data_IF_531474999469
#
_entry.id   IF_531474999469
#
_cell.length_a   1.000
_cell.length_b   1.000
_cell.length_c   1.000
_cell.angle_alpha   90.00
_cell.angle_beta   90.00
_cell.angle_gamma   90.00
#
_symmetry.space_group_name_H-M   'P 1'
#
loop_
_entity.id
_entity.type
_entity.pdbx_description
1 polymer ?
#
# COMPACT_ATOMS: atom_id res chain seq x y z
N UNK A 1 -17.53 8.77 -24.86
CA UNK A 1 -17.33 10.38 -24.71
C UNK A 1 -16.21 10.99 -24.16
N UNK A 2 -15.27 11.80 -24.69
CA UNK A 2 -14.19 12.32 -24.47
C UNK A 2 -14.92 13.15 -23.02
N UNK A 3 -13.75 12.82 -21.66
CA UNK A 3 -14.39 14.24 -20.30
C UNK A 3 -12.77 14.68 -20.19
N UNK A 4 -12.33 14.57 -21.19
CA UNK A 4 -11.06 15.41 -20.70
C UNK A 4 -10.43 16.36 -21.81
N UNK A 5 -9.62 16.96 -21.96
CA UNK A 5 -8.48 17.31 -23.20
C UNK A 5 -7.00 17.47 -22.46
N UNK A 6 -6.14 17.69 -23.81
CA UNK A 6 -4.64 18.07 -23.36
C UNK A 6 -3.81 18.14 -24.74
N UNK A 7 -2.53 18.09 -24.79
CA UNK A 7 -1.98 18.65 -26.06
C UNK A 7 -0.95 17.82 -26.33
N UNK A 8 -0.14 17.59 -27.35
CA UNK A 8 0.68 16.93 -28.16
C UNK A 8 1.35 18.34 -28.63
N UNK A 9 2.86 18.40 -27.69
CA UNK A 9 3.27 20.07 -28.59
C UNK A 9 5.04 19.16 -28.86
N UNK A 10 5.11 19.77 -30.34
CA UNK A 10 6.87 19.70 -30.72
C UNK A 10 7.87 20.36 -30.44
N UNK A 11 8.53 19.73 -29.51
CA UNK A 11 9.39 20.22 -28.97
C UNK A 11 10.82 19.75 -29.35
N UNK A 12 12.00 20.62 -29.50
CA UNK A 12 13.10 20.46 -30.19
C UNK A 12 13.11 19.11 -31.24
N UNK A 13 12.08 19.00 -32.31
CA UNK A 13 11.95 17.89 -33.45
C UNK A 13 11.36 17.06 -32.29
N UNK A 14 11.19 16.55 -31.62
CA UNK A 14 9.65 15.17 -31.00
C UNK A 14 8.96 15.58 -30.20
N UNK A 15 7.62 14.89 -30.63
CA UNK A 15 6.57 15.12 -29.93
C UNK A 15 7.00 14.79 -28.22
N UNK A 16 5.70 15.27 -27.67
CA UNK A 16 6.07 15.61 -26.60
C UNK A 16 4.36 16.12 -26.02
N UNK A 17 3.98 15.25 -24.70
CA UNK A 17 2.55 15.06 -24.23
C UNK A 17 2.71 16.32 -22.77
N UNK A 18 1.69 16.77 -23.18
CA UNK A 18 1.40 17.96 -21.90
C UNK A 18 0.01 17.81 -21.58
N UNK A 19 -0.15 17.98 -20.45
CA UNK A 19 -1.48 18.76 -19.80
C UNK A 19 -1.29 19.53 -18.84
N UNK A 20 -1.86 21.30 -19.08
CA UNK A 20 -1.70 21.72 -18.34
C UNK A 20 -3.00 21.94 -17.22
N UNK A 21 -3.97 21.53 -17.10
CA UNK A 21 -4.75 21.54 -16.42
C UNK A 21 -4.30 20.60 -15.24
N UNK A 22 -4.29 19.77 -15.10
CA UNK A 22 -3.78 18.07 -14.34
C UNK A 22 -2.45 18.61 -13.52
N UNK A 23 -1.53 19.85 -14.22
CA UNK A 23 -0.42 19.80 -14.05
C UNK A 23 -0.34 21.39 -13.22
N UNK A 24 -1.67 21.70 -13.20
CA UNK A 24 -1.77 23.52 -12.56
C UNK A 24 -2.41 23.46 -10.98
N UNK A 25 -3.45 22.06 -10.81
CA UNK A 25 -4.10 21.79 -9.82
C UNK A 25 -5.53 20.72 -10.10
N UNK A 26 -6.09 20.83 -9.06
CA UNK A 26 -7.31 20.43 -8.79
C UNK A 26 -8.43 20.92 -7.97
N UNK A 27 -9.76 20.24 -8.66
CA UNK A 27 -10.61 20.62 -7.87
C UNK A 27 -10.84 19.94 -6.38
N UNK A 28 -11.56 20.78 -5.25
CA UNK A 28 -11.14 20.09 -3.96
C UNK A 28 -13.04 19.38 -3.56
N UNK A 29 -12.95 18.72 -2.99
CA UNK A 29 -14.18 18.18 -1.92
C UNK A 29 -15.52 19.38 -1.59
N UNK A 30 -14.89 20.68 -2.07
CA UNK A 30 -15.81 21.43 -1.73
C UNK A 30 -15.94 22.50 -2.87
N UNK A 31 -15.78 21.57 -4.24
CA UNK A 31 -16.13 21.96 -5.81
C UNK A 31 -14.92 23.62 -5.91
N UNK A 32 -13.92 23.63 -5.15
CA UNK A 32 -12.73 24.65 -5.22
C UNK A 32 -12.06 24.26 -5.98
N UNK A 33 -11.61 25.32 -6.95
CA UNK A 33 -10.18 24.88 -7.56
C UNK A 33 -8.79 25.18 -6.51
N UNK A 34 -8.05 24.34 -6.27
CA UNK A 34 -7.06 24.19 -5.77
C UNK A 34 -5.38 24.52 -6.36
N UNK A 35 -5.31 25.13 -6.55
CA UNK A 35 -3.62 25.55 -7.06
C UNK A 35 -2.53 24.41 -6.36
N UNK A 36 -2.06 23.84 -7.81
CA UNK A 36 -1.23 22.69 -7.07
C UNK A 36 -0.82 22.03 -8.51
N UNK A 37 0.69 22.79 -8.58
CA UNK A 37 1.99 22.10 -9.01
C UNK A 37 2.43 21.19 -9.41
N UNK A 38 2.05 20.30 -10.66
CA UNK A 38 1.95 18.86 -10.62
C UNK A 38 3.38 18.76 -11.80
N UNK A 39 4.79 18.84 -11.61
CA UNK A 39 5.68 18.60 -12.79
C UNK A 39 4.66 17.88 -14.00
N UNK A 40 4.36 16.15 -13.23
CA UNK A 40 4.82 14.81 -13.80
C UNK A 40 4.07 14.89 -15.64
N UNK A 41 3.08 16.20 -15.35
CA UNK A 41 1.69 16.27 -16.52
C UNK A 41 2.22 17.29 -17.74
N UNK A 42 4.07 17.92 -17.33
CA UNK A 42 4.82 18.16 -18.43
C UNK A 42 5.77 17.50 -19.20
N UNK A 43 5.58 16.79 -20.65
CA UNK A 43 6.70 15.90 -21.05
C UNK A 43 7.00 14.71 -20.19
N UNK A 44 5.40 13.70 -19.61
CA UNK A 44 5.67 12.22 -19.21
C UNK A 44 6.43 11.58 -20.06
N UNK A 45 6.68 10.21 -19.57
CA UNK A 45 6.93 8.99 -20.60
C UNK A 45 5.70 8.61 -21.04
N UNK A 46 5.55 8.59 -22.40
CA UNK A 46 4.19 7.99 -22.95
C UNK A 46 3.20 6.82 -22.20
N UNK A 47 4.40 5.97 -21.55
CA UNK A 47 4.09 4.56 -21.17
C UNK A 47 3.70 4.93 -19.75
N UNK A 48 3.83 6.33 -19.35
CA UNK A 48 2.81 6.57 -17.72
C UNK A 48 2.03 6.99 -18.19
N UNK A 49 1.71 8.36 -19.10
CA UNK A 49 0.73 8.96 -19.15
C UNK A 49 -0.37 8.44 -19.94
N UNK A 50 -0.29 7.20 -21.05
CA UNK A 50 -1.44 6.50 -20.95
C UNK A 50 -2.30 5.79 -19.95
N UNK A 51 -1.80 5.35 -18.39
CA UNK A 51 -2.76 4.96 -17.47
C UNK A 51 -4.01 5.94 -16.91
N UNK A 52 -4.24 7.12 -17.38
CA UNK A 52 -4.77 8.13 -17.57
C UNK A 52 -5.22 9.02 -18.73
N UNK A 53 -4.79 8.81 -19.92
CA UNK A 53 -4.98 9.66 -21.07
C UNK A 53 -4.78 9.01 -22.11
N UNK A 54 -6.23 7.92 -22.39
CA UNK A 54 -6.49 7.79 -24.20
C UNK A 54 -6.59 9.06 -25.10
N UNK A 55 -5.79 8.96 -26.20
CA UNK A 55 -6.30 9.87 -27.48
C UNK A 55 -7.54 8.87 -28.32
N UNK A 56 -8.07 10.28 -28.70
CA UNK A 56 -9.51 9.86 -29.50
C UNK A 56 -8.53 9.04 -30.86
N UNK A 57 -7.26 9.98 -31.20
CA UNK A 57 -6.84 9.49 -32.46
C UNK A 57 -5.28 8.46 -31.75
N UNK A 58 -5.68 7.37 -31.94
CA UNK A 58 -4.34 6.34 -31.34
C UNK A 58 -2.33 6.85 -31.83
N UNK A 59 -2.18 7.70 -32.70
CA UNK A 59 -1.31 8.16 -33.24
C UNK A 59 -0.83 8.91 -31.86
N UNK A 60 -1.40 9.36 -31.39
CA UNK A 60 -0.80 10.46 -29.86
C UNK A 60 -0.87 9.64 -28.43
N UNK A 61 -1.03 8.36 -28.93
CA UNK A 61 -0.18 7.86 -27.47
C UNK A 61 1.18 7.74 -27.72
N UNK A 62 1.88 8.18 -28.92
CA UNK A 62 3.26 7.64 -28.86
C UNK A 62 4.01 6.78 -28.65
N UNK A 63 3.80 5.52 -28.02
CA UNK A 63 3.38 4.03 -27.64
C UNK A 63 4.12 3.68 -29.10
N UNK A 64 5.30 2.64 -28.93
CA UNK A 64 5.54 1.97 -29.63
C UNK A 64 5.12 0.78 -30.33
N UNK A 65 3.63 0.36 -29.65
CA UNK A 65 3.21 -0.69 -29.67
C UNK A 65 1.83 0.23 -28.62
N UNK A 66 0.31 0.87 -29.63
CA UNK A 66 -0.39 1.64 -29.15
C UNK A 66 -1.45 0.31 -28.32
N UNK A 67 -1.81 1.08 -27.04
CA UNK A 67 -2.89 0.53 -26.04
C UNK A 67 -3.85 0.52 -26.79
N UNK A 68 -5.15 -0.82 -26.75
CA UNK A 68 -6.24 -0.86 -27.28
C UNK A 68 -7.26 -0.37 -26.35
N UNK A 69 -8.66 1.12 -26.63
CA UNK A 69 -9.48 0.86 -25.75
C UNK A 69 -9.94 -0.20 -24.64
N UNK A 70 -10.03 -1.28 -25.22
CA UNK A 70 -10.65 -2.55 -23.63
C UNK A 70 -8.98 -2.45 -23.46
N UNK A 71 -7.81 -2.60 -23.54
CA UNK A 71 -6.64 -2.23 -22.92
C UNK A 71 -6.53 -1.24 -21.67
N UNK A 72 -7.10 -0.41 -22.37
CA UNK A 72 -6.98 0.78 -21.62
C UNK A 72 -7.60 0.91 -20.37
N UNK A 73 -9.27 0.50 -20.66
CA UNK A 73 -10.45 0.31 -19.39
C UNK A 73 -10.17 -0.61 -18.32
N UNK A 74 -8.97 -1.28 -19.18
CA UNK A 74 -8.73 -2.69 -18.09
C UNK A 74 -7.78 -1.96 -16.90
N UNK A 75 -6.78 -0.92 -17.50
CA UNK A 75 -5.69 -0.41 -16.53
C UNK A 75 -6.50 -0.34 -15.05
N UNK A 76 -4.81 -0.56 -14.19
CA UNK A 76 -5.27 0.37 -13.04
C UNK A 76 -5.56 1.81 -12.58
N UNK A 77 -6.60 2.33 -12.30
CA UNK A 77 -6.23 3.93 -11.94
C UNK A 77 -5.02 4.31 -11.29
N UNK A 78 -3.61 5.31 -11.92
CA UNK A 78 -2.55 5.07 -11.30
C UNK A 78 -2.18 6.90 -11.52
N UNK A 79 -2.20 7.55 -9.92
CA UNK A 79 -1.59 8.74 -9.77
C UNK A 79 -0.33 8.73 -10.27
N UNK A 80 0.33 10.32 -10.39
CA UNK A 80 1.63 10.61 -10.45
C UNK A 80 2.76 10.10 -9.04
N UNK A 81 2.47 10.07 -8.30
CA UNK A 81 2.94 9.94 -7.12
C UNK A 81 3.66 7.92 -7.15
N UNK A 82 3.15 7.45 -8.09
CA UNK A 82 3.18 6.15 -7.89
C UNK A 82 4.60 5.95 -9.09
N UNK A 83 4.79 6.94 -10.03
CA UNK A 83 5.66 6.41 -11.37
C UNK A 83 6.78 7.62 -10.45
N UNK A 84 6.73 8.67 -10.15
CA UNK A 84 7.67 9.44 -9.44
C UNK A 84 8.35 8.73 -7.80
N UNK A 85 7.70 7.53 -7.35
CA UNK A 85 8.88 6.82 -6.37
C UNK A 85 8.94 5.71 -6.97
N UNK A 86 8.95 5.70 -8.45
CA UNK A 86 9.73 4.42 -8.61
C UNK A 86 8.93 3.18 -8.87
N UNK A 87 7.56 3.20 -8.07
CA UNK A 87 7.11 1.92 -7.91
C UNK A 87 6.79 1.32 -9.44
N UNK A 88 6.50 -0.48 -9.12
CA UNK A 88 6.03 -0.87 -10.45
C UNK A 88 5.40 -2.47 -10.03
N UNK A 89 3.87 -2.70 -10.98
CA UNK A 89 3.37 -3.67 -10.32
C UNK A 89 4.07 -5.28 -11.07
N UNK A 90 4.10 -6.25 -10.00
CA UNK A 90 4.55 -7.62 -10.21
C UNK A 90 4.08 -8.53 -10.71
N UNK A 91 2.42 -8.55 -10.34
CA UNK A 91 1.61 -9.60 -10.43
C UNK A 91 -0.01 -9.31 -10.86
N UNK A 92 0.10 -7.91 -11.16
CA UNK A 92 -1.79 -7.32 -11.45
C UNK A 92 -1.78 -5.75 -12.67
N UNK A 93 -0.40 -6.27 -13.60
CA UNK A 93 -1.14 -5.86 -14.55
C UNK A 93 -2.00 -4.41 -14.98
N UNK A 94 -3.31 -5.21 -14.52
CA UNK A 94 -4.56 -4.83 -15.12
C UNK A 94 -5.85 -4.98 -13.56
N UNK A 95 -6.32 -3.58 -13.69
CA UNK A 95 -7.40 -2.52 -13.04
C UNK A 95 -8.64 -3.90 -12.17
N UNK A 96 -9.07 -4.31 -12.89
CA UNK A 96 -10.02 -5.04 -13.20
C UNK A 96 -9.34 -7.07 -12.63
N UNK A 97 -9.84 -6.85 -11.70
CA UNK A 97 -9.40 -8.10 -10.66
C UNK A 97 -10.64 -9.10 -10.31
N UNK A 98 -10.47 -10.44 -10.21
CA UNK A 98 -11.36 -11.30 -9.44
C UNK A 98 -10.24 -12.00 -8.54
N UNK A 99 -11.24 -11.68 -7.65
CA UNK A 99 -11.00 -12.47 -6.16
C UNK A 99 -11.74 -13.83 -5.56
N UNK A 100 -11.04 -14.87 -4.50
CA UNK A 100 -11.57 -15.84 -4.37
C UNK A 100 -11.65 -15.76 -2.94
N UNK A 101 -12.34 -15.42 -1.89
CA UNK A 101 -11.85 -14.84 -0.57
C UNK A 101 -10.50 -13.86 -0.46
N UNK A 102 -9.65 -14.36 -1.18
CA UNK A 102 -8.46 -13.36 -0.47
C UNK A 102 -7.30 -13.49 -1.85
N UNK A 103 -6.57 -12.33 -1.73
CA UNK A 103 -5.88 -11.73 -2.71
C UNK A 103 -4.95 -11.44 -2.14
N UNK A 104 -3.20 -11.51 -3.15
CA UNK A 104 -2.27 -11.00 -2.83
C UNK A 104 -1.15 -10.28 -3.94
N UNK A 105 -1.29 -8.73 -3.45
CA UNK A 105 -0.86 -8.06 -4.60
C UNK A 105 0.96 -7.71 -4.45
N UNK A 106 1.59 -7.83 -5.79
CA UNK A 106 3.05 -7.68 -5.26
C UNK A 106 3.69 -6.73 -6.15
N UNK A 107 4.35 -5.61 -5.41
CA UNK A 107 4.49 -4.05 -6.06
C UNK A 107 6.30 -4.46 -5.81
N UNK A 108 7.44 -3.98 -6.62
CA UNK A 108 8.50 -3.61 -6.87
C UNK A 108 8.33 -1.58 -5.91
N UNK A 109 9.36 -1.62 -5.02
CA UNK A 109 9.21 -0.07 -4.59
C UNK A 109 10.53 0.15 -4.14
N UNK A 110 11.20 0.75 -3.78
CA UNK A 110 12.34 1.38 -3.85
C UNK A 110 12.24 1.79 -1.97
N UNK A 111 13.86 1.35 -1.21
CA UNK A 111 14.46 1.34 -0.30
C UNK A 111 13.08 2.00 0.67
N UNK A 112 13.24 3.79 0.35
CA UNK A 112 12.80 4.20 0.76
C UNK A 112 11.44 4.78 0.97
N UNK A 113 10.93 4.18 0.14
CA UNK A 113 9.06 4.49 -0.07
C UNK A 113 8.62 3.10 0.59
N UNK A 114 7.02 3.45 1.36
CA UNK A 114 6.29 2.61 2.27
C UNK A 114 4.94 2.62 1.84
N UNK A 115 4.35 1.38 1.35
CA UNK A 115 3.31 1.31 0.98
C UNK A 115 2.45 0.50 1.86
N UNK A 116 0.73 1.62 2.22
CA UNK A 116 -0.52 0.65 2.70
C UNK A 116 -1.57 0.78 1.82
N UNK A 117 -2.35 -0.36 2.47
CA UNK A 117 -4.03 -0.49 1.74
C UNK A 117 -4.96 0.45 2.13
N UNK A 118 -6.36 0.50 1.72
CA UNK A 118 -7.55 0.30 1.85
C UNK A 118 -8.00 -0.18 0.91
N UNK A 119 -9.06 -0.87 1.70
CA UNK A 119 -10.37 -1.82 1.20
C UNK A 119 -11.51 -0.70 1.48
N UNK A 120 -12.24 -0.92 0.11
CA UNK A 120 -13.98 -0.32 -0.21
C UNK A 120 -14.21 -1.14 -0.36
N UNK A 121 -15.35 -0.93 0.56
CA UNK A 121 -16.54 -2.27 -0.07
C UNK A 121 -17.64 -2.06 -0.83
N UNK A 122 -18.76 -2.48 -1.36
CA UNK A 122 -19.66 -1.80 -2.35
C UNK A 122 -20.53 -1.12 -1.91
N UNK A 123 -20.13 -0.90 -0.18
CA UNK A 123 -21.31 0.70 0.20
C UNK A 123 -20.69 1.81 0.51
N UNK A 124 -19.41 1.34 -0.26
CA UNK A 124 -18.08 2.50 0.33
C UNK A 124 -17.87 2.56 1.85
N UNK A 125 -17.54 1.53 2.60
CA UNK A 125 -17.42 1.42 4.06
C UNK A 125 -15.63 1.02 3.55
N UNK A 126 -14.76 1.77 4.60
CA UNK A 126 -12.97 1.65 4.39
C UNK A 126 -13.04 1.07 5.44
N UNK A 127 -11.99 -0.01 5.24
CA UNK A 127 -11.47 -0.83 5.94
C UNK A 127 -10.07 -0.83 5.66
N UNK A 128 -8.93 -0.93 6.76
CA UNK A 128 -7.78 -0.89 6.75
C UNK A 128 -7.20 -2.56 7.33
N UNK A 129 -8.11 -2.88 8.25
CA UNK A 129 -8.22 -4.42 9.12
C UNK A 129 -8.37 -5.34 8.30
N UNK A 130 -8.74 -5.42 6.45
CA UNK A 130 -9.14 -6.36 6.00
C UNK A 130 -7.85 -6.31 4.99
N UNK A 131 -6.75 -5.29 5.24
CA UNK A 131 -5.16 -5.55 4.36
C UNK A 131 -4.15 -5.23 5.48
N UNK A 132 -2.81 -6.06 4.99
CA UNK A 132 -1.53 -5.85 5.47
C UNK A 132 -0.74 -5.90 4.05
N UNK A 133 0.13 -4.57 4.74
CA UNK A 133 1.24 -4.52 3.88
C UNK A 133 2.31 -4.60 4.16
N UNK A 134 3.36 -5.51 3.98
CA UNK A 134 4.82 -6.00 4.42
C UNK A 134 5.65 -5.81 3.05
N UNK A 135 7.08 -5.42 3.74
CA UNK A 135 8.12 -5.82 2.80
C UNK A 135 8.19 -6.76 2.80
N UNK A 136 8.50 -7.61 1.70
CA UNK A 136 9.28 -9.00 1.84
C UNK A 136 10.42 -8.43 0.56
N UNK A 137 11.76 -8.33 1.22
CA UNK A 137 13.02 -7.35 0.76
C UNK A 137 13.29 -6.51 -0.24
N UNK A 138 12.77 -6.67 -1.39
CA UNK A 138 12.63 -5.37 -2.65
C UNK A 138 11.49 -5.43 -2.94
N UNK A 139 10.52 -6.17 -2.30
CA UNK A 139 9.00 -5.95 -3.08
C UNK A 139 7.95 -5.85 -1.72
N UNK A 140 7.07 -5.15 -2.02
CA UNK A 140 5.91 -5.01 -0.92
C UNK A 140 4.60 -5.92 -1.49
N UNK A 141 3.97 -6.93 -0.32
CA UNK A 141 3.24 -8.18 -0.40
C UNK A 141 2.01 -7.21 0.24
N UNK A 142 0.80 -6.76 -0.95
CA UNK A 142 -0.17 -6.31 -0.11
C UNK A 142 -1.34 -7.22 -0.19
N UNK A 143 -1.34 -7.88 0.89
CA UNK A 143 -2.62 -8.50 1.19
C UNK A 143 -3.80 -8.54 1.25
N UNK A 144 -5.22 -8.77 0.75
CA UNK A 144 -6.04 -8.30 0.74
C UNK A 144 -7.27 -9.85 1.47
N UNK A 145 -8.17 -9.28 2.25
CA UNK A 145 -9.06 -10.43 2.81
C UNK A 145 -10.41 -10.17 2.31
N UNK A 146 -12.02 -10.89 1.59
CA UNK A 146 -12.57 -10.07 1.49
C UNK A 146 -13.96 -10.66 2.37
N UNK A 147 -15.06 -10.36 3.08
CA UNK A 147 -15.70 -10.82 4.16
C UNK A 147 -18.00 -10.38 3.29
N UNK A 148 -17.35 -9.59 1.82
CA UNK A 148 -18.52 -9.64 1.02
C UNK A 148 -18.29 -10.17 -0.44
N UNK A 149 -19.39 -10.55 -1.12
CA UNK A 149 -19.16 -10.94 -2.21
C UNK A 149 -19.39 -9.12 -3.22
N UNK A 150 -18.83 -9.32 -4.33
CA UNK A 150 -19.12 -7.58 -5.12
C UNK A 150 -18.24 -6.48 -5.09
N UNK A 151 -18.06 -5.86 -5.87
CA UNK A 151 -17.30 -5.05 -6.95
C UNK A 151 -16.69 -4.39 -5.60
N UNK A 152 -15.43 -4.26 -5.04
CA UNK A 152 -14.89 -3.72 -4.45
C UNK A 152 -13.93 -2.35 -4.62
N UNK A 153 -13.38 -1.46 -4.38
CA UNK A 153 -11.89 -0.95 -4.90
C UNK A 153 -11.03 -1.28 -3.77
N UNK A 154 -9.28 -1.44 -3.91
CA UNK A 154 -8.04 -0.99 -3.15
C UNK A 154 -7.88 0.08 -3.71
N UNK A 155 -7.56 1.48 -2.71
CA UNK A 155 -6.85 2.14 -2.39
C UNK A 155 -5.74 2.08 -2.34
N UNK A 156 -4.28 2.10 -3.05
CA UNK A 156 -3.18 1.66 -2.18
C UNK A 156 -2.27 2.77 -2.33
N UNK A 157 -1.70 3.53 -0.85
CA UNK A 157 -1.42 4.45 -0.06
C UNK A 157 0.50 4.26 -0.25
N UNK A 158 0.76 5.34 -0.61
CA UNK A 158 2.53 5.44 -0.61
C UNK A 158 2.90 6.63 0.16
N UNK A 159 4.48 6.94 1.03
CA UNK A 159 4.75 7.77 1.45
C UNK A 159 6.19 7.45 1.86
N UNK A 160 6.99 8.74 1.77
CA UNK A 160 8.06 8.14 1.50
C UNK A 160 8.61 8.04 3.04
N UNK A 161 9.40 7.19 3.20
CA UNK A 161 9.88 6.83 5.08
C UNK A 161 11.35 7.94 5.24
N UNK A 162 10.34 8.76 6.36
CA UNK A 162 11.13 9.66 7.63
C UNK A 162 12.26 8.86 8.08
N UNK A 163 13.35 9.24 8.04
CA UNK A 163 14.64 8.91 8.54
C UNK A 163 14.89 10.20 9.77
N UNK A 164 14.33 9.79 11.02
CA UNK A 164 14.75 10.86 12.10
C UNK A 164 15.28 11.97 11.75
N UNK A 165 13.96 13.07 11.27
CA UNK A 165 14.42 14.19 11.20
C UNK A 165 12.69 14.62 11.76
N UNK A 166 12.84 14.90 13.21
CA UNK A 166 11.71 15.67 13.83
C UNK A 166 11.29 16.89 13.39
N UNK A 167 11.88 17.85 12.79
CA UNK A 167 11.34 18.67 12.07
C UNK A 167 10.85 18.82 10.84
N UNK A 168 10.54 17.71 10.38
CA UNK A 168 9.96 17.43 9.12
C UNK A 168 8.66 16.99 8.96
N UNK A 169 8.00 17.41 9.24
CA UNK A 169 6.14 17.04 9.85
C UNK A 169 5.85 16.45 8.40
N UNK A 170 5.82 17.28 7.36
CA UNK A 170 5.25 17.15 6.15
C UNK A 170 5.27 15.65 4.97
N UNK A 171 6.36 14.96 5.09
CA UNK A 171 6.85 13.92 4.75
C UNK A 171 6.01 13.04 5.18
N UNK A 172 5.23 12.60 6.43
CA UNK A 172 4.27 11.86 6.97
C UNK A 172 3.49 11.64 6.22
N UNK A 173 2.82 12.14 5.23
CA UNK A 173 1.42 12.56 4.30
C UNK A 173 1.59 11.04 3.56
N UNK A 174 0.31 10.12 3.49
CA UNK A 174 0.73 9.00 2.43
C UNK A 174 -0.46 9.69 1.78
N UNK A 175 -0.20 9.34 0.42
CA UNK A 175 -0.94 9.65 -1.22
C UNK A 175 -1.45 8.51 -1.11
N UNK A 176 -2.92 8.36 -2.38
CA UNK A 176 -3.18 7.21 -2.91
C UNK A 176 -2.30 7.61 -4.12
N UNK A 177 -1.62 6.41 -4.59
CA UNK A 177 -1.00 6.30 -5.68
C UNK A 177 -1.61 5.40 -6.77
N UNK A 178 -2.33 4.35 -6.17
CA UNK A 178 -3.03 3.09 -7.13
C UNK A 178 -4.73 3.07 -6.47
N UNK A 179 -5.37 2.42 -7.59
CA UNK A 179 -6.51 2.09 -7.44
C UNK A 179 -7.11 1.21 -8.09
N UNK A 180 -7.24 -0.57 -7.89
CA UNK A 180 -7.90 -1.65 -8.45
C UNK A 180 -9.11 -1.67 -7.88
N UNK A 181 -10.14 -2.23 -9.05
CA UNK A 181 -11.23 -2.70 -9.20
C UNK A 181 -11.55 -4.12 -8.95
N UNK A 182 -11.91 -4.70 -7.72
CA UNK A 182 -11.61 -6.34 -7.48
C UNK A 182 -13.14 -6.25 -7.02
N UNK A 183 -13.20 -7.41 -7.72
CA UNK A 183 -14.50 -8.60 -8.14
C UNK A 183 -14.75 -9.68 -6.97
N UNK A 184 -14.79 -9.86 -5.77
CA UNK A 184 -14.87 -10.74 -4.92
C UNK A 184 -15.40 -11.76 -5.25
N UNK A 185 -15.44 -12.60 -6.38
CA UNK A 185 -16.62 -14.03 -6.17
C UNK A 185 -16.94 -14.99 -5.61
N UNK A 186 -15.84 -14.43 -4.56
CA UNK A 186 -16.88 -15.71 -3.45
C UNK A 186 -15.87 -14.59 -1.69
N UNK A 187 -16.50 -14.80 -0.96
CA UNK A 187 -15.90 -14.57 0.32
C UNK A 187 -16.00 -15.87 1.43
N UNK A 188 -15.17 -14.99 2.42
CA UNK A 188 -15.45 -15.94 4.15
C UNK A 188 -16.03 -14.70 4.94
N UNK A 189 -17.35 -14.31 4.91
CA UNK A 189 -17.96 -13.50 6.34
C UNK A 189 -17.38 -13.37 7.20
N UNK A 190 -16.31 -14.38 7.69
CA UNK A 190 -16.13 -14.12 8.98
C UNK A 190 -14.54 -14.63 8.63
N UNK A 191 -13.80 -14.05 7.96
CA UNK A 191 -12.08 -13.91 6.73
C UNK A 191 -11.72 -13.26 8.46
N UNK A 192 -10.43 -13.70 9.00
CA UNK A 192 -10.26 -12.61 10.29
C UNK A 192 -9.13 -11.50 9.35
N UNK A 193 -9.28 -10.71 10.00
CA UNK A 193 -8.68 -8.96 10.03
C UNK A 193 -7.18 -9.58 10.19
N UNK A 194 -6.26 -8.51 9.70
CA UNK A 194 -4.83 -8.59 10.10
C UNK A 194 -4.35 -7.80 11.45
N UNK A 195 -3.53 -8.00 12.07
CA UNK A 195 -3.17 -7.59 13.07
C UNK A 195 -2.41 -6.24 12.37
N UNK A 196 -2.85 -5.40 13.51
CA UNK A 196 -3.00 -3.60 13.49
C UNK A 196 -1.67 -3.55 13.63
N UNK A 197 -0.80 -2.90 12.68
CA UNK A 197 0.73 -2.58 12.70
C UNK A 197 0.59 -0.88 12.67
N UNK A 198 1.95 -0.50 13.55
CA UNK A 198 2.46 0.76 13.82
C UNK A 198 3.28 2.09 12.58
N UNK A 199 3.54 3.23 12.82
CA UNK A 199 4.18 4.04 11.47
C UNK A 199 5.76 2.98 11.74
N UNK A 200 6.33 2.39 13.04
CA UNK A 200 7.39 1.74 13.31
C UNK A 200 7.74 0.51 13.07
N UNK A 201 6.51 -0.08 12.34
CA UNK A 201 6.47 -1.56 11.49
C UNK A 201 7.10 -1.16 10.00
N UNK A 202 6.48 -0.23 9.55
CA UNK A 202 7.12 0.25 7.86
C UNK A 202 8.50 0.64 8.19
N UNK A 203 8.56 1.50 9.17
CA UNK A 203 9.32 2.26 9.12
C UNK A 203 11.04 1.23 9.43
N UNK A 204 10.81 0.63 10.03
CA UNK A 204 11.98 -0.60 10.35
C UNK A 204 12.17 -1.92 9.20
N UNK A 205 10.94 -2.02 8.44
CA UNK A 205 11.11 -2.93 7.69
C UNK A 205 10.50 -4.59 8.23
N UNK A 206 9.67 -4.23 9.16
CA UNK A 206 9.35 -5.50 9.67
C UNK A 206 8.27 -6.47 8.99
N UNK A 207 8.36 -7.92 9.23
CA UNK A 207 7.95 -8.91 8.60
C UNK A 207 7.14 -9.70 9.28
N UNK A 208 6.33 -10.19 9.03
CA UNK A 208 4.99 -11.14 9.82
C UNK A 208 5.68 -12.37 9.21
N UNK A 209 5.78 -13.43 9.71
CA UNK A 209 5.43 -15.01 8.84
C UNK A 209 3.70 -15.26 9.86
N UNK A 210 4.25 -15.83 11.09
CA UNK A 210 2.92 -15.73 11.75
C UNK A 210 2.69 -15.23 13.16
N UNK A 211 1.52 -14.81 14.02
CA UNK A 211 0.36 -15.25 13.13
C UNK A 211 -0.49 -14.22 12.23
N UNK A 212 -1.47 -13.73 11.03
CA UNK A 212 -1.13 -13.02 10.36
C UNK A 212 -2.57 -12.25 10.24
N UNK A 213 -3.45 -13.44 11.40
CA UNK A 213 -4.81 -12.84 11.97
C UNK A 213 -4.87 -12.00 13.16
N UNK A 214 -5.40 -10.98 13.39
CA UNK A 214 -5.55 -9.68 14.57
C UNK A 214 -6.35 -10.69 15.78
N UNK A 215 -7.14 -11.28 15.84
CA UNK A 215 -7.93 -12.19 16.82
C UNK A 215 -7.42 -13.20 16.64
N UNK A 216 -7.00 -13.82 18.23
CA UNK A 216 -6.49 -14.77 18.50
C UNK A 216 -6.69 -15.21 19.58
N UNK A 217 -7.43 -17.12 19.70
CA UNK A 217 -8.11 -17.56 20.48
C UNK A 217 -7.73 -17.84 21.88
N UNK A 218 -8.10 -17.38 23.25
CA UNK A 218 -7.64 -16.93 24.34
C UNK A 218 -7.30 -18.15 25.41
N UNK A 219 -6.54 -18.55 25.80
CA UNK A 219 -6.28 -19.72 26.30
C UNK A 219 -5.42 -21.17 25.50
N UNK A 220 -5.34 -20.70 23.84
CA UNK A 220 -4.63 -21.50 23.11
C UNK A 220 -3.24 -20.98 23.16
N UNK A 221 -1.84 -22.25 23.00
CA UNK A 221 -0.66 -21.74 22.49
C UNK A 221 -0.50 -21.61 21.24
N UNK A 222 -0.05 -20.05 20.93
CA UNK A 222 0.14 -19.20 19.49
C UNK A 222 1.63 -19.34 19.54
N UNK A 223 1.91 -19.54 18.04
CA UNK A 223 3.44 -18.96 17.57
C UNK A 223 3.25 -17.98 17.06
N UNK A 224 4.19 -16.96 17.49
CA UNK A 224 4.66 -15.45 16.69
C UNK A 224 6.53 -15.98 16.35
N UNK A 225 6.28 -15.44 14.80
CA UNK A 225 7.53 -15.58 14.74
C UNK A 225 7.20 -14.14 13.24
N UNK A 226 8.48 -13.43 13.36
CA UNK A 226 8.60 -11.83 13.07
C UNK A 226 10.25 -11.77 12.61
N UNK A 227 9.91 -11.36 11.41
CA UNK A 227 11.32 -10.23 11.64
C UNK A 227 11.70 -8.88 11.64
N UNK A 228 12.63 -8.64 12.41
CA UNK A 228 12.84 -7.38 12.94
C UNK A 228 13.79 -6.67 12.23
N UNK A 229 14.23 -6.28 11.31
CA UNK A 229 15.83 -5.75 10.87
C UNK A 229 16.18 -4.73 12.08
N UNK A 230 17.63 -5.09 12.40
CA UNK A 230 18.39 -4.22 12.96
C UNK A 230 17.80 -4.34 14.72
N UNK A 231 16.85 -5.07 15.15
CA UNK A 231 16.57 -4.79 16.24
C UNK A 231 17.51 -5.68 17.36
N UNK A 232 17.53 -4.98 18.48
CA UNK A 232 18.53 -6.03 19.65
C UNK A 232 17.83 -7.03 19.80
N UNK A 233 16.84 -6.69 20.79
CA UNK A 233 15.71 -7.52 21.87
C UNK A 233 13.84 -7.27 20.81
N UNK A 234 13.22 -8.16 21.09
CA UNK A 234 11.46 -7.89 20.58
C UNK A 234 11.38 -9.02 21.84
N UNK A 235 9.91 -8.02 21.90
CA UNK A 235 8.95 -8.86 23.13
C UNK A 235 7.73 -8.65 22.77
N UNK A 236 7.01 -9.90 23.28
CA UNK A 236 5.36 -9.81 23.37
C UNK A 236 5.15 -9.49 24.89
N UNK A 237 3.88 -8.08 25.23
CA UNK A 237 3.64 -7.28 25.82
C UNK A 237 2.43 -7.46 25.64
N UNK A 238 1.97 -8.54 26.95
CA UNK A 238 0.60 -8.93 27.06
C UNK A 238 -0.66 -7.91 28.56
N UNK A 239 -0.28 -6.65 28.47
CA UNK A 239 -0.60 -5.61 29.80
C UNK A 239 0.65 -5.68 30.53
N UNK A 240 0.41 -6.10 31.33
CA UNK A 240 1.65 -6.39 32.69
C UNK A 240 2.74 -7.41 32.55
N UNK A 241 2.61 -8.23 31.17
CA UNK A 241 3.76 -9.39 31.51
C UNK A 241 4.43 -9.09 30.18
N UNK A 242 5.76 -9.35 29.87
CA UNK A 242 6.67 -9.13 29.47
C UNK A 242 7.28 -10.70 28.52
N UNK A 243 7.15 -11.25 27.45
CA UNK A 243 7.21 -12.62 26.88
C UNK A 243 8.66 -11.94 26.08
N UNK A 244 9.87 -12.60 26.58
CA UNK A 244 10.99 -12.47 25.37
C UNK A 244 10.88 -13.11 24.45
N UNK A 245 10.98 -12.48 23.22
CA UNK A 245 11.42 -13.56 22.25
C UNK A 245 12.88 -14.10 21.47
N UNK A 246 12.98 -15.12 21.20
CA UNK A 246 14.50 -15.85 20.81
C UNK A 246 14.53 -15.11 19.61
N UNK A 247 16.30 -14.84 19.10
CA UNK A 247 16.25 -14.20 18.38
C UNK A 247 17.39 -15.11 16.96
N UNK A 248 16.50 -15.05 16.07
CA UNK A 248 17.74 -15.86 15.12
C UNK A 248 17.98 -15.35 13.60
N UNK A 249 19.08 -14.64 13.35
CA UNK A 249 19.63 -14.05 11.68
C UNK A 249 18.27 -12.95 11.55
N UNK A 250 18.21 -12.18 12.50
CA UNK A 250 16.80 -11.07 12.57
C UNK A 250 15.57 -11.16 12.31
N UNK A 251 15.22 -12.48 12.68
CA UNK A 251 14.18 -13.00 12.97
C UNK A 251 13.63 -12.69 14.83
N UNK A 252 12.63 -12.51 14.99
CA UNK A 252 12.05 -13.28 16.31
C UNK A 252 10.95 -14.07 16.41
N UNK A 253 11.07 -14.91 17.90
CA UNK A 253 10.00 -16.19 17.82
C UNK A 253 9.72 -16.09 19.02
N UNK A 254 8.82 -17.00 18.97
CA UNK A 254 8.02 -17.11 20.90
C UNK A 254 7.26 -18.34 20.50
N UNK A 255 6.42 -18.69 21.40
CA UNK A 255 5.29 -19.25 21.78
C UNK A 255 4.29 -18.60 22.92
N UNK A 256 3.27 -18.36 22.77
CA UNK A 256 2.45 -17.60 24.03
C UNK A 256 1.05 -18.05 24.51
N UNK A 257 0.67 -18.77 25.61
CA UNK A 257 -0.28 -19.14 25.61
C UNK A 257 -1.44 -17.90 25.81
N UNK A 258 -2.59 -17.48 24.50
CA UNK A 258 -3.12 -16.43 24.16
C UNK A 258 -4.00 -15.67 25.37
N UNK A 259 -3.56 -14.44 26.14
CA UNK A 259 -4.22 -14.25 27.57
C UNK A 259 -5.49 -13.19 26.23
N UNK A 260 -6.31 -13.00 27.60
CA UNK A 260 -7.50 -11.75 27.00
C UNK A 260 -7.04 -10.44 26.81
N UNK A 261 -7.23 -10.08 25.72
CA UNK A 261 -7.11 -8.82 25.84
C UNK A 261 -5.78 -8.11 24.48
N UNK A 262 -5.66 -7.06 24.99
CA UNK A 262 -4.76 -6.58 24.10
C UNK A 262 -3.15 -7.60 23.73
N UNK A 263 -2.52 -7.90 22.85
CA UNK A 263 -1.17 -8.33 22.67
C UNK A 263 -0.20 -7.62 21.63
N UNK A 264 0.95 -6.81 22.03
CA UNK A 264 1.32 -6.20 21.36
C UNK A 264 2.91 -6.87 21.06
N UNK A 265 3.42 -6.21 20.36
CA UNK A 265 5.08 -6.96 19.55
C UNK A 265 5.51 -5.69 20.11
N UNK A 266 7.09 -5.25 20.37
CA UNK A 266 7.39 -4.60 20.75
C UNK A 266 9.53 -4.51 20.32
N UNK A 267 10.13 -4.11 20.14
CA UNK A 267 11.29 -3.93 19.39
C UNK A 267 12.07 -2.88 20.36
N UNK A 268 13.57 -3.12 20.78
CA UNK A 268 14.21 -1.93 21.27
C UNK A 268 15.17 -2.06 19.94
N UNK A 269 15.75 -0.63 19.69
CA UNK A 269 16.92 -0.86 18.11
C UNK A 269 18.14 -0.47 18.81
N UNK A 270 18.97 -0.44 18.17
CA UNK A 270 20.13 -0.09 18.54
C UNK A 270 20.15 1.64 18.99
N UNK A 271 21.01 2.24 19.55
CA UNK A 271 20.97 3.57 20.10
C UNK A 271 19.54 4.10 20.35
N UNK A 272 18.46 3.15 20.93
CA UNK A 272 17.37 3.70 21.80
C UNK A 272 17.57 2.61 22.88
N UNK A 273 16.90 3.80 23.90
CA UNK A 273 16.35 2.81 25.30
C UNK A 273 15.39 2.75 25.55
N UNK A 274 14.29 3.14 24.12
CA UNK A 274 12.99 2.88 24.22
C UNK A 274 12.46 1.73 23.39
N UNK A 275 11.66 0.95 23.98
CA UNK A 275 10.89 -0.01 23.22
C UNK A 275 9.72 0.64 22.21
N UNK A 276 9.73 0.35 20.81
CA UNK A 276 8.82 0.67 20.26
C UNK A 276 7.42 -0.82 19.46
N UNK A 277 6.75 -0.18 19.81
CA UNK A 277 5.42 -0.85 19.44
C UNK A 277 5.73 -1.06 17.81
N UNK A 278 5.67 -2.18 17.42
CA UNK A 278 5.25 -2.76 15.64
C UNK A 278 4.38 -2.87 16.01
N UNK A 279 3.60 -3.89 16.13
CA UNK A 279 2.31 -4.51 16.02
C UNK A 279 1.06 -5.24 17.23
N UNK A 280 -0.29 -5.13 17.04
CA UNK A 280 -0.79 -5.57 18.09
C UNK A 280 -1.81 -6.78 17.37
N UNK A 281 -2.22 -7.71 18.42
CA UNK A 281 -3.21 -8.55 18.33
C UNK A 281 -4.01 -8.33 19.50
N UNK A 282 -5.42 -8.93 19.46
CA UNK A 282 -6.70 -9.07 20.15
C UNK A 282 -6.67 -10.60 20.85
N UNK A 283 -6.41 -10.61 21.78
CA UNK A 283 -6.75 -11.91 22.88
C UNK A 283 -8.27 -11.79 22.85
N UNK A 284 -9.31 -13.20 22.31
CA UNK A 284 -10.65 -13.01 22.75
C UNK A 284 -11.01 -14.42 22.98
#
# INVERSE_FOLDING_TARGET
QSNHAWNAARIANTWQLVDCTWGAGFINGDDRYQQWYEPFYFCPPPQQFIYSHFPNDPQWQLLRDPVTPKAFINLPQVWPGFFKRGITLLNAPHGNLNAHGALKLRFWAPENVCLSAVLIDPCNNKFREYTFSQREDNEYAIMVAFRQTGIHALEVYARDRVYDDPNNRDERVSSVILKYSIKAVSCDPNAPSFPATYGTFDDYNVQVECPLRKTLSAGRVERFRIKVPGAKEAHLNSGKTWHPMRSSKGWFETQLTVPLGPIQILARFPRSIQHWTLLQYDGA
#
